data_IF_786134779961
#
_entry.id   IF_786134779961
#
_cell.length_a   1.000
_cell.length_b   1.000
_cell.length_c   1.000
_cell.angle_alpha   90.00
_cell.angle_beta   90.00
_cell.angle_gamma   90.00
#
_symmetry.space_group_name_H-M   'P 1'
#
loop_
_entity.id
_entity.type
_entity.pdbx_description
1 polymer ?
#
# COMPACT_ATOMS: atom_id res chain seq x y z
N UNK A 1 -4.58 21.81 -4.96
CA UNK A 1 -4.63 20.04 -5.03
C UNK A 1 -4.67 19.55 -3.63
N UNK A 2 -5.67 18.96 -2.81
CA UNK A 2 -5.63 19.02 -1.20
C UNK A 2 -6.58 17.90 -0.66
N UNK A 3 -7.21 18.34 0.57
CA UNK A 3 -8.20 17.33 1.05
C UNK A 3 -10.01 16.89 0.30
N UNK A 4 -10.03 17.65 -1.16
CA UNK A 4 -10.93 17.30 -1.58
C UNK A 4 -11.20 16.25 -2.43
N UNK A 5 -12.11 15.65 -2.71
CA UNK A 5 -12.11 14.48 -3.69
C UNK A 5 -11.75 14.70 -5.04
N UNK A 6 -11.19 14.18 -6.13
CA UNK A 6 -10.81 14.56 -7.28
C UNK A 6 -12.80 14.68 -7.70
N UNK A 7 -12.81 15.65 -8.48
CA UNK A 7 -14.42 16.13 -9.29
C UNK A 7 -14.58 14.41 -10.57
N UNK A 8 -15.74 14.27 -10.38
CA UNK A 8 -16.59 13.26 -10.97
C UNK A 8 -15.76 13.24 -12.84
N UNK A 9 -16.07 14.80 -13.49
CA UNK A 9 -15.48 15.13 -14.59
C UNK A 9 -13.83 14.82 -14.78
N UNK A 10 -12.80 15.23 -13.77
CA UNK A 10 -11.58 15.19 -13.80
C UNK A 10 -11.31 13.95 -13.42
N UNK A 11 -12.48 12.82 -12.46
CA UNK A 11 -11.96 10.91 -12.77
C UNK A 11 -12.62 10.82 -14.25
N UNK A 12 -13.69 11.23 -14.55
CA UNK A 12 -14.30 10.31 -16.24
C UNK A 12 -12.94 10.63 -17.27
N UNK A 13 -12.33 11.94 -17.07
CA UNK A 13 -11.21 12.07 -17.83
C UNK A 13 -9.98 11.51 -17.89
N UNK A 14 -10.02 10.60 -16.19
CA UNK A 14 -8.63 10.30 -16.08
C UNK A 14 -9.32 8.86 -16.25
N UNK A 15 -10.06 7.82 -16.27
CA UNK A 15 -10.72 6.70 -16.43
C UNK A 15 -10.25 6.63 -18.34
N UNK A 16 -10.81 7.76 -19.04
CA UNK A 16 -10.42 7.62 -20.24
C UNK A 16 -9.36 7.58 -21.18
N UNK A 17 -8.38 8.68 -20.06
CA UNK A 17 -7.24 8.34 -20.45
C UNK A 17 -6.43 7.04 -20.15
N UNK A 18 -6.45 6.56 -19.40
CA UNK A 18 -6.00 5.48 -19.17
C UNK A 18 -6.25 4.10 -19.11
N UNK A 19 -7.38 4.09 -19.96
CA UNK A 19 -8.22 2.44 -20.43
C UNK A 19 -7.78 1.75 -21.58
N UNK A 20 -6.87 2.72 -22.68
CA UNK A 20 -5.80 2.02 -23.33
C UNK A 20 -5.00 1.21 -23.09
N UNK A 21 -4.56 1.83 -21.92
CA UNK A 21 -3.14 0.55 -21.63
C UNK A 21 -3.59 -0.37 -20.38
N UNK A 22 -4.96 -0.13 -19.76
CA UNK A 22 -5.46 -1.25 -19.20
C UNK A 22 -5.51 -2.28 -20.04
N UNK A 23 -6.89 -2.00 -21.47
CA UNK A 23 -6.89 -3.28 -22.39
C UNK A 23 -5.47 -3.48 -23.37
N UNK A 24 -4.18 -3.15 -23.22
CA UNK A 24 -3.18 -3.03 -22.98
C UNK A 24 -2.43 -4.59 -22.52
N UNK A 25 -2.56 -3.99 -21.35
CA UNK A 25 -1.94 -4.91 -19.78
C UNK A 25 -2.78 -6.14 -20.24
N UNK A 26 -4.22 -6.58 -20.21
CA UNK A 26 -4.62 -7.38 -20.66
C UNK A 26 -4.31 -8.31 -21.40
N UNK A 27 -3.84 -7.78 -22.57
CA UNK A 27 -3.60 -8.62 -24.21
C UNK A 27 -2.47 -9.17 -24.02
N UNK A 28 -1.22 -8.15 -23.60
CA UNK A 28 0.31 -8.85 -23.41
C UNK A 28 0.52 -8.99 -22.19
N UNK A 29 -0.22 -9.21 -21.22
CA UNK A 29 0.54 -9.17 -19.55
C UNK A 29 0.37 -10.88 -19.47
N UNK A 30 1.42 -11.09 -18.91
CA UNK A 30 1.50 -12.79 -18.52
C UNK A 30 0.72 -13.71 -17.25
N UNK A 31 0.19 -12.42 -16.39
CA UNK A 31 -0.51 -12.63 -15.48
C UNK A 31 -2.17 -11.96 -15.02
N UNK A 32 -2.47 -12.10 -16.57
CA UNK A 32 -4.31 -11.83 -16.38
C UNK A 32 -4.62 -10.68 -16.33
N UNK A 33 -5.88 -10.37 -16.39
CA UNK A 33 -6.51 -9.05 -16.26
C UNK A 33 -6.24 -7.94 -14.85
N UNK A 34 -6.04 -7.00 -15.01
CA UNK A 34 -6.24 -6.01 -14.14
C UNK A 34 -6.89 -5.82 -13.19
N UNK A 35 -6.87 -5.88 -12.07
CA UNK A 35 -8.07 -5.42 -10.91
C UNK A 35 -8.32 -4.07 -11.25
N UNK A 36 -9.65 -4.24 -10.32
CA UNK A 36 -10.23 -2.62 -10.25
C UNK A 36 -9.39 -1.98 -9.00
N UNK A 37 -8.98 -2.77 -8.30
CA UNK A 37 -7.56 -2.36 -7.14
C UNK A 37 -6.90 -1.73 -7.73
N UNK A 38 -5.73 -2.59 -8.41
CA UNK A 38 -4.64 -2.12 -9.36
C UNK A 38 -5.16 -1.05 -10.14
N UNK A 39 -5.65 -0.58 -10.73
CA UNK A 39 -6.54 0.14 -11.62
C UNK A 39 -6.39 1.49 -10.87
N UNK A 40 -7.15 1.17 -9.89
CA UNK A 40 -7.44 2.97 -9.24
C UNK A 40 -6.07 3.05 -8.44
N UNK A 41 -5.20 2.57 -8.52
CA UNK A 41 -4.10 2.85 -7.46
C UNK A 41 -2.86 3.17 -8.80
N UNK A 42 -2.76 2.53 -9.70
CA UNK A 42 -2.26 3.25 -11.02
C UNK A 42 -2.68 4.49 -11.23
N UNK A 43 -4.18 4.58 -11.66
CA UNK A 43 -4.64 5.86 -11.99
C UNK A 43 -4.39 6.85 -10.91
N UNK A 44 -4.42 7.19 -9.32
CA UNK A 44 -4.28 7.85 -8.38
C UNK A 44 -2.73 8.20 -8.92
N UNK A 45 -2.14 7.35 -8.87
CA UNK A 45 -0.46 8.09 -9.27
C UNK A 45 -0.14 8.50 -9.94
N UNK A 46 -0.67 8.30 -11.28
CA UNK A 46 -0.65 8.97 -12.60
C UNK A 46 -1.35 10.63 -12.28
N UNK A 47 -2.78 10.48 -11.59
CA UNK A 47 -3.20 11.77 -11.74
C UNK A 47 -2.31 12.82 -10.52
N UNK A 48 -1.94 12.36 -9.46
CA UNK A 48 -0.81 13.03 -8.75
C UNK A 48 0.34 13.22 -8.96
N UNK A 49 0.82 12.57 -10.02
CA UNK A 49 2.02 12.96 -10.98
C UNK A 49 2.04 14.35 -12.00
N UNK A 50 0.83 13.98 -12.65
CA UNK A 50 0.57 15.23 -13.61
C UNK A 50 0.34 16.00 -12.71
N UNK A 51 -0.47 16.71 -11.64
CA UNK A 51 -0.51 17.54 -10.73
C UNK A 51 0.36 17.92 -9.97
N UNK A 52 1.43 17.66 -10.37
CA UNK A 52 3.15 18.14 -9.42
C UNK A 52 2.77 18.21 -7.89
N UNK A 53 1.73 17.03 -7.05
CA UNK A 53 1.97 17.25 -6.19
C UNK A 53 3.35 16.31 -5.49
N UNK A 54 4.05 17.43 -4.47
CA UNK A 54 5.20 17.16 -3.57
C UNK A 54 5.17 15.70 -2.65
N UNK A 55 3.99 15.67 -1.97
CA UNK A 55 3.79 14.35 -1.09
C UNK A 55 2.40 13.78 -1.39
N UNK A 56 2.76 12.17 -1.28
CA UNK A 56 1.59 11.62 -1.11
C UNK A 56 1.62 10.89 -0.02
N UNK A 57 0.46 10.54 1.14
CA UNK A 57 0.06 9.92 1.67
C UNK A 57 -0.65 8.70 0.60
N UNK A 58 -0.36 7.36 1.25
CA UNK A 58 -1.00 6.01 0.45
C UNK A 58 -1.21 5.30 1.63
N UNK A 59 -2.44 4.49 1.86
CA UNK A 59 -3.05 3.69 2.46
C UNK A 59 -3.20 2.54 1.90
N UNK A 60 -2.38 1.03 2.46
CA UNK A 60 -2.56 0.03 1.98
C UNK A 60 -4.10 -0.40 1.73
N UNK A 61 -4.33 -1.09 0.78
CA UNK A 61 -5.91 -1.74 0.85
C UNK A 61 -6.02 -2.72 1.62
N UNK A 62 -5.26 -3.71 1.38
CA UNK A 62 -5.31 -4.94 2.23
C UNK A 62 -4.18 -5.75 2.65
N UNK A 63 -3.36 -5.77 4.08
CA UNK A 63 -1.98 -6.49 4.21
C UNK A 63 -0.78 -5.28 3.54
N UNK A 64 -0.09 -5.45 2.82
CA UNK A 64 0.90 -4.83 2.84
C UNK A 64 1.99 -4.93 1.80
N UNK A 65 2.25 -6.37 1.86
CA UNK A 65 3.13 -7.08 1.40
C UNK A 65 3.05 -7.42 -0.16
N UNK A 66 1.73 -8.02 -0.63
CA UNK A 66 1.36 -8.21 -1.94
C UNK A 66 0.14 -7.26 -2.22
N UNK A 67 0.14 -5.83 -1.42
CA UNK A 67 -0.73 -4.70 -1.91
C UNK A 67 -0.54 -3.79 -3.23
N UNK A 68 -1.16 -4.03 -4.46
CA UNK A 68 -0.62 -3.00 -4.86
C UNK A 68 -0.02 -1.65 -4.82
N UNK A 69 -0.12 -0.69 -3.79
CA UNK A 69 0.18 0.23 -3.23
C UNK A 69 1.78 -0.16 -3.40
N UNK A 70 2.42 -1.58 -2.75
CA UNK A 70 3.90 -2.14 -2.54
C UNK A 70 4.97 -1.83 -3.22
N UNK A 71 4.25 -1.26 -4.18
CA UNK A 71 5.43 -1.04 -5.74
C UNK A 71 5.84 0.54 -5.45
N UNK A 72 5.64 0.96 -4.60
CA UNK A 72 6.22 2.44 -4.27
C UNK A 72 7.52 2.22 -3.27
N UNK A 73 8.78 2.91 -3.70
CA UNK A 73 9.73 3.56 -2.50
C UNK A 73 9.45 4.64 -1.59
N UNK A 74 8.83 4.56 -0.53
CA UNK A 74 7.87 5.81 0.04
C UNK A 74 9.48 6.30 0.69
N UNK A 75 9.20 7.68 1.58
CA UNK A 75 10.38 8.37 2.11
C UNK A 75 10.19 8.72 3.79
N UNK A 76 8.84 7.05 3.98
CA UNK A 76 8.50 7.07 5.23
C UNK A 76 7.25 5.92 5.12
N UNK A 77 7.63 4.85 6.00
CA UNK A 77 6.59 3.95 6.50
C UNK A 77 6.13 4.19 7.42
N UNK A 78 4.77 3.71 7.65
CA UNK A 78 3.80 4.27 9.16
C UNK A 78 3.02 2.61 9.07
N UNK A 79 3.54 1.99 10.24
CA UNK A 79 2.37 0.88 10.76
C UNK A 79 1.33 1.54 11.64
N UNK A 80 0.44 1.33 11.46
CA UNK A 80 -1.11 1.42 12.82
C UNK A 80 -1.02 0.66 13.49
N UNK A 81 -1.62 0.42 14.28
CA UNK A 81 -2.08 -0.88 15.32
C UNK A 81 -2.75 -1.87 14.42
N UNK A 82 -2.10 -2.93 15.03
CA UNK A 82 -1.83 -4.53 14.22
C UNK A 82 -3.42 -5.54 15.47
N UNK A 83 -4.03 -5.75 14.79
CA UNK A 83 -4.87 -6.63 15.50
C UNK A 83 -5.47 -8.12 14.71
N UNK A 84 -5.87 -8.99 15.21
CA UNK A 84 -6.80 -10.13 14.03
C UNK A 84 -7.71 -9.56 13.29
N UNK A 85 -7.54 -8.88 12.00
CA UNK A 85 -8.18 -8.27 10.73
C UNK A 85 -8.13 -9.39 9.70
N UNK A 86 -8.71 -9.59 9.15
CA UNK A 86 -8.85 -10.17 7.66
C UNK A 86 -8.16 -11.54 7.67
N UNK A 87 -8.03 -12.11 8.66
CA UNK A 87 -8.02 -13.52 8.88
C UNK A 87 -7.62 -14.71 8.28
N UNK A 88 -8.90 -14.81 6.87
CA UNK A 88 -9.28 -15.60 6.13
C UNK A 88 -7.90 -15.37 4.84
N UNK A 89 -7.28 -14.27 4.95
CA UNK A 89 -6.63 -13.47 3.62
C UNK A 89 -4.71 -13.40 4.62
N UNK A 90 -5.08 -12.41 5.49
CA UNK A 90 -3.95 -12.15 6.12
C UNK A 90 -3.02 -13.10 7.01
N UNK A 91 -3.53 -14.31 7.15
CA UNK A 91 -3.23 -15.48 8.36
C UNK A 91 -3.69 -15.20 9.82
N UNK A 92 -3.89 -16.21 10.62
CA UNK A 92 -4.80 -16.51 11.38
C UNK A 92 -4.02 -15.79 13.21
N UNK A 93 -2.67 -15.14 13.03
CA UNK A 93 -2.02 -15.16 13.81
C UNK A 93 -1.56 -13.48 13.92
N UNK A 94 -1.51 -12.67 14.90
CA UNK A 94 -0.92 -11.41 14.79
C UNK A 94 0.86 -11.18 14.15
N UNK A 95 1.73 -12.55 14.31
CA UNK A 95 2.31 -13.04 13.78
C UNK A 95 2.77 -12.50 12.12
N UNK A 96 1.58 -13.27 11.49
CA UNK A 96 1.29 -13.32 10.17
C UNK A 96 1.24 -12.45 9.51
N UNK A 97 -0.57 -11.48 10.02
CA UNK A 97 -0.90 -10.36 10.09
C UNK A 97 0.45 -9.28 10.04
N UNK A 98 1.07 -9.52 11.00
CA UNK A 98 2.39 -8.35 10.97
C UNK A 98 2.97 -8.83 10.02
N UNK A 99 3.71 -9.89 9.07
CA UNK A 99 4.69 -10.41 8.55
C UNK A 99 3.82 -9.28 7.27
N UNK A 100 2.61 -9.58 6.47
CA UNK A 100 2.00 -9.23 5.52
C UNK A 100 1.93 -7.34 5.72
N UNK A 101 1.54 -7.02 6.92
CA UNK A 101 1.81 -5.58 6.96
C UNK A 101 2.95 -5.03 6.69
N UNK A 102 4.04 -5.69 7.57
CA UNK A 102 5.05 -4.95 7.53
C UNK A 102 6.33 -5.46 6.00
N UNK A 103 5.45 -5.87 5.20
CA UNK A 103 5.70 -5.93 3.71
C UNK A 103 6.23 -4.40 2.67
N UNK A 104 5.78 -3.55 3.80
CA UNK A 104 5.87 -2.17 3.13
C UNK A 104 7.20 -1.30 3.49
N UNK A 105 7.57 -2.33 4.79
CA UNK A 105 9.11 -1.55 4.94
C UNK A 105 10.35 -1.98 3.91
N UNK A 106 10.82 -0.60 3.53
CA UNK A 106 11.60 -0.73 2.74
C UNK A 106 13.18 -0.26 3.10
N UNK A 107 14.18 -0.74 2.73
CA UNK A 107 15.76 -0.95 3.42
C UNK A 107 15.75 0.71 3.26
N UNK A 108 16.97 1.40 4.31
CA UNK A 108 17.09 2.25 4.68
C UNK A 108 16.11 3.53 4.57
N UNK A 109 14.85 3.08 4.31
CA UNK A 109 13.77 4.27 4.95
C UNK A 109 13.28 4.32 6.44
N UNK A 110 12.75 4.93 6.73
CA UNK A 110 12.45 5.27 8.05
C UNK A 110 10.80 4.60 8.28
N UNK A 111 10.64 4.17 9.16
CA UNK A 111 9.12 3.51 9.66
C UNK A 111 8.83 4.02 10.86
N UNK A 112 7.15 4.64 11.16
CA UNK A 112 6.95 4.60 12.49
C UNK A 112 5.98 3.68 12.88
N UNK A 113 6.06 3.17 13.85
CA UNK A 113 4.75 2.09 14.90
C UNK A 113 4.35 2.74 15.76
N UNK A 114 2.64 2.84 15.82
CA UNK A 114 2.34 3.29 16.72
C UNK A 114 1.99 2.41 17.98
N UNK A 115 1.74 2.55 19.19
CA UNK A 115 1.70 1.49 20.32
C UNK A 115 1.22 0.42 19.66
N UNK A 116 1.33 -0.72 20.37
CA UNK A 116 0.67 -2.11 19.75
C UNK A 116 0.19 -3.08 20.79
N UNK A 117 -1.09 -3.24 20.80
CA UNK A 117 -1.46 -4.46 21.94
C UNK A 117 -0.60 -5.61 21.94
N UNK A 118 0.08 -5.68 21.12
CA UNK A 118 0.68 -7.12 21.36
C UNK A 118 1.82 -7.16 20.84
N UNK A 119 2.83 -6.49 21.59
CA UNK A 119 4.04 -5.76 21.15
C UNK A 119 5.32 -6.88 21.16
N UNK A 120 5.32 -7.71 21.90
CA UNK A 120 6.14 -8.97 21.73
C UNK A 120 5.97 -9.85 20.44
N UNK A 121 4.52 -9.88 19.73
CA UNK A 121 4.15 -10.92 18.42
C UNK A 121 4.43 -9.85 17.74
N UNK A 122 4.16 -8.49 17.61
CA UNK A 122 4.65 -7.83 16.98
C UNK A 122 5.75 -7.31 16.49
N UNK A 123 6.63 -7.41 17.03
CA UNK A 123 8.26 -7.54 17.14
C UNK A 123 8.81 -8.77 16.51
N UNK A 124 8.24 -9.66 16.84
CA UNK A 124 8.65 -11.33 16.11
C UNK A 124 8.33 -11.40 14.63
N UNK A 125 6.96 -10.91 13.97
CA UNK A 125 6.27 -10.80 13.04
C UNK A 125 7.48 -9.70 12.21
N UNK A 126 7.90 -8.76 12.83
CA UNK A 126 9.12 -8.11 11.99
C UNK A 126 10.20 -8.46 11.91
N UNK A 127 10.50 -9.35 12.85
CA UNK A 127 12.03 -9.99 13.04
C UNK A 127 12.39 -11.33 11.63
N UNK A 128 10.94 -11.74 11.61
CA UNK A 128 11.33 -12.68 9.88
C UNK A 128 11.97 -11.29 9.09
N UNK A 129 11.92 -10.17 9.20
CA UNK A 129 12.53 -9.26 7.76
C UNK A 129 14.05 -9.34 8.69
N UNK A 130 14.67 -9.14 9.59
CA UNK A 130 15.41 -9.03 10.01
C UNK A 130 15.91 -7.43 9.60
N UNK A 131 15.02 -6.91 10.12
CA UNK A 131 14.98 -5.06 10.08
C UNK A 131 14.99 -4.37 11.51
N UNK A 132 15.94 -3.10 10.82
CA UNK A 132 16.14 -2.05 12.45
C UNK A 132 14.84 -1.47 12.37
N UNK A 133 14.06 -1.38 13.30
CA UNK A 133 13.00 -0.78 13.47
C UNK A 133 13.15 0.37 14.66
N UNK A 134 12.87 1.40 14.64
CA UNK A 134 13.17 2.84 15.46
C UNK A 134 11.79 2.74 15.95
N UNK A 135 11.28 2.18 17.06
CA UNK A 135 10.05 2.13 17.69
C UNK A 135 9.88 3.31 18.58
N UNK A 136 8.85 4.89 18.14
CA UNK A 136 8.73 6.01 19.08
C UNK A 136 7.94 5.11 20.17
N UNK A 137 8.62 5.49 20.72
CA UNK A 137 7.98 5.85 22.22
C UNK A 137 7.00 7.05 22.96
#
# INVERSE_FOLDING_TARGET
MGLEPISKESFACLVQELWPYVLEVGREGSYGEMTWFEFMIGASFYFFNKNKIDIQVVETGLGGRLDATNILMPILSVITSISLDHTAILGDTIEEITFEKGGIIKPQIPVIVSPQPYPEKVSKGFLIKSLKIKILN
#
